data_IF_508909604738
#
_entry.id   IF_508909604738
#
_cell.length_a   1.000
_cell.length_b   1.000
_cell.length_c   1.000
_cell.angle_alpha   90.00
_cell.angle_beta   90.00
_cell.angle_gamma   90.00
#
_symmetry.space_group_name_H-M   'P 1'
#
loop_
_entity.id
_entity.type
_entity.pdbx_description
1 polymer ?
#
# COMPACT_ATOMS: atom_id res chain seq x y z
N UNK A 1 8.60 -2.31 2.44
CA UNK A 1 8.18 -0.63 2.56
C UNK A 1 6.70 -0.89 3.58
N UNK A 2 7.00 0.28 4.69
CA UNK A 2 5.58 0.19 5.49
C UNK A 2 5.29 1.98 5.17
N UNK A 3 4.48 2.00 5.12
CA UNK A 3 3.82 3.64 5.30
C UNK A 3 2.35 3.47 6.04
N UNK A 4 2.31 4.28 6.77
CA UNK A 4 1.59 4.92 7.85
C UNK A 4 0.43 6.24 7.02
N UNK A 5 -0.42 6.27 7.49
CA UNK A 5 -1.93 7.51 7.49
C UNK A 5 -1.61 7.62 9.07
N UNK A 6 -1.61 9.10 9.23
CA UNK A 6 -1.79 9.84 10.68
C UNK A 6 -2.82 10.73 10.94
N UNK A 7 -3.59 10.87 12.06
CA UNK A 7 -4.50 12.12 12.28
C UNK A 7 -4.16 13.30 12.75
N UNK A 8 -4.47 14.28 12.79
CA UNK A 8 -4.05 15.40 13.49
C UNK A 8 -3.65 15.45 14.81
N UNK A 9 -3.46 14.33 15.45
CA UNK A 9 -3.41 13.84 17.09
C UNK A 9 -2.28 12.71 16.49
N UNK A 10 -1.53 12.82 15.43
CA UNK A 10 -0.78 11.92 15.56
C UNK A 10 -1.41 9.70 15.80
N UNK A 11 -2.38 9.58 15.19
CA UNK A 11 -2.77 8.44 16.04
C UNK A 11 -2.67 7.88 14.17
N UNK A 12 -2.12 6.35 14.58
CA UNK A 12 -2.17 5.78 13.35
C UNK A 12 -3.35 5.04 12.98
N UNK A 13 -4.14 6.14 11.85
CA UNK A 13 -5.95 5.59 11.31
C UNK A 13 -5.44 4.74 9.75
N UNK A 14 -4.40 4.49 9.78
CA UNK A 14 -4.08 3.38 8.30
C UNK A 14 -2.70 2.65 8.39
N UNK A 15 -2.37 1.89 7.67
CA UNK A 15 -1.45 1.39 7.17
C UNK A 15 -1.34 0.78 5.94
N UNK A 16 -0.43 0.33 5.03
CA UNK A 16 -0.15 -0.52 4.06
C UNK A 16 1.28 -0.67 4.07
N UNK A 17 1.56 -2.06 3.60
CA UNK A 17 2.47 -3.23 3.47
C UNK A 17 3.25 -3.44 2.44
N UNK A 18 4.50 -3.40 1.37
CA UNK A 18 4.95 -3.80 0.12
C UNK A 18 5.93 -4.91 0.53
N UNK A 19 5.68 -5.78 0.39
CA UNK A 19 7.23 -7.08 0.75
C UNK A 19 7.67 -7.53 -0.28
N UNK A 20 8.76 -8.01 -0.59
CA UNK A 20 9.54 -8.06 -1.79
C UNK A 20 9.35 -9.73 -2.34
N UNK A 21 8.92 -9.81 -3.45
CA UNK A 21 8.52 -11.00 -3.84
C UNK A 21 10.24 -11.44 -4.32
N UNK A 22 10.07 -12.86 -4.64
CA UNK A 22 11.62 -13.64 -4.93
C UNK A 22 11.52 -14.28 -6.12
N UNK A 23 11.78 -13.75 -7.02
CA UNK A 23 11.96 -14.64 -8.74
C UNK A 23 13.21 -14.65 -8.87
N UNK A 24 13.17 -16.00 -9.86
CA UNK A 24 14.48 -16.97 -10.16
C UNK A 24 15.77 -15.88 -11.06
N UNK A 25 15.02 -14.69 -11.84
CA UNK A 25 15.70 -13.96 -13.01
C UNK A 25 15.83 -12.35 -12.04
N UNK A 26 15.65 -12.29 -10.48
CA UNK A 26 15.86 -10.98 -9.65
C UNK A 26 14.76 -9.84 -10.24
N UNK A 27 13.54 -10.26 -10.67
CA UNK A 27 12.52 -9.45 -10.98
C UNK A 27 12.18 -8.44 -10.12
N UNK A 28 12.20 -7.22 -9.85
CA UNK A 28 11.65 -6.18 -8.98
C UNK A 28 10.59 -6.04 -8.87
N UNK A 29 9.94 -6.92 -7.79
CA UNK A 29 8.35 -7.53 -7.64
C UNK A 29 8.18 -7.31 -6.52
N UNK A 30 6.94 -6.25 -6.03
CA UNK A 30 6.63 -6.16 -4.49
C UNK A 30 4.83 -6.94 -4.44
N UNK A 31 4.65 -7.47 -3.52
CA UNK A 31 3.31 -7.72 -3.06
C UNK A 31 2.28 -6.41 -1.62
N UNK A 32 2.01 -5.96 -2.54
CA UNK A 32 0.99 -5.29 -1.56
C UNK A 32 -0.20 -5.46 -0.69
N UNK A 33 0.39 -6.17 0.60
CA UNK A 33 -0.39 -6.65 1.79
C UNK A 33 -0.09 -6.47 2.98
N UNK A 34 -0.78 -5.93 4.28
CA UNK A 34 -2.36 -6.02 4.35
C UNK A 34 -1.92 -4.38 3.93
N UNK A 35 -3.40 -4.03 3.30
CA UNK A 35 -3.95 -2.90 3.49
C UNK A 35 -5.20 -2.79 4.49
N UNK A 36 -4.80 -2.32 5.52
CA UNK A 36 -5.92 -1.92 6.70
C UNK A 36 -6.27 -0.43 6.98
N UNK A 37 -7.59 0.26 6.69
CA UNK A 37 -7.68 1.50 7.82
C UNK A 37 -8.59 1.27 9.01
N UNK A 38 -8.49 2.37 10.04
CA UNK A 38 -9.24 2.23 11.42
C UNK A 38 -11.04 2.33 10.66
N UNK A 39 -11.49 1.76 11.14
CA UNK A 39 -13.04 1.44 11.23
C UNK A 39 -14.17 2.92 10.70
N UNK A 40 -13.54 3.76 11.88
CA UNK A 40 -14.10 4.87 11.78
C UNK A 40 -13.46 6.49 10.64
N UNK A 41 -12.12 5.59 10.01
CA UNK A 41 -11.68 6.48 8.91
C UNK A 41 -12.23 5.61 7.70
N UNK A 42 -13.34 5.12 7.80
CA UNK A 42 -13.47 4.11 6.23
C UNK A 42 -14.36 5.22 5.48
N UNK A 43 -14.37 4.78 3.93
CA UNK A 43 -14.91 5.88 2.85
C UNK A 43 -14.45 7.44 3.35
N UNK A 44 -13.18 7.40 3.57
CA UNK A 44 -12.33 8.73 3.56
C UNK A 44 -11.36 9.05 2.88
N UNK A 45 -11.23 7.92 2.05
CA UNK A 45 -10.16 7.77 0.60
C UNK A 45 -8.73 7.60 1.43
N UNK A 46 -8.70 7.34 2.73
CA UNK A 46 -7.57 6.76 3.22
C UNK A 46 -6.43 5.71 2.48
N UNK A 47 -7.44 4.66 2.77
CA UNK A 47 -6.45 3.42 2.27
C UNK A 47 -6.36 3.60 0.52
N UNK A 48 -6.73 4.42 -0.19
CA UNK A 48 -6.57 4.67 -1.52
C UNK A 48 -5.47 5.61 -1.78
N UNK A 49 -5.06 6.68 -0.68
CA UNK A 49 -4.08 7.47 -0.56
C UNK A 49 -3.18 6.99 -0.25
N UNK A 50 -3.04 6.47 0.62
CA UNK A 50 -1.92 5.35 1.09
C UNK A 50 -1.42 4.56 0.03
N UNK A 51 -2.20 4.26 -0.49
CA UNK A 51 -1.77 3.04 -1.86
C UNK A 51 -1.12 3.70 -3.20
N UNK A 52 -1.74 4.56 -3.50
CA UNK A 52 -1.28 6.07 -4.43
C UNK A 52 0.32 6.46 -4.33
N UNK A 53 0.41 6.87 -2.69
CA UNK A 53 1.82 7.63 -2.23
C UNK A 53 2.83 6.39 -2.02
N UNK A 54 2.26 4.82 -1.83
CA UNK A 54 3.22 3.90 -1.75
C UNK A 54 3.45 3.35 -3.41
N UNK A 55 2.52 3.32 -4.03
CA UNK A 55 3.13 3.32 -5.26
C UNK A 55 3.58 4.21 -6.07
N UNK A 56 3.45 5.31 -5.64
CA UNK A 56 4.57 6.38 -6.42
C UNK A 56 6.00 6.33 -5.60
N UNK A 57 6.33 6.22 -4.49
CA UNK A 57 7.66 5.79 -4.05
C UNK A 57 8.19 4.64 -4.48
N UNK A 58 7.40 3.74 -4.66
CA UNK A 58 8.49 2.37 -5.12
C UNK A 58 8.82 2.50 -6.94
N UNK A 59 7.41 3.19 -7.52
CA UNK A 59 8.25 3.65 -8.96
C UNK A 59 9.46 4.57 -8.94
N UNK A 60 9.44 5.45 -7.95
CA UNK A 60 11.07 6.32 -7.76
C UNK A 60 12.01 5.46 -7.17
N UNK A 61 12.02 4.44 -6.54
CA UNK A 61 13.03 3.17 -5.92
C UNK A 61 13.44 1.95 -7.27
N UNK A 62 12.51 2.50 -8.85
CA UNK A 62 12.82 1.46 -9.78
C UNK A 62 11.86 0.35 -9.75
N UNK A 63 10.76 0.07 -8.79
CA UNK A 63 10.19 -1.25 -8.75
C UNK A 63 9.18 -1.39 -9.96
N UNK A 64 9.22 -2.10 -10.71
CA UNK A 64 8.61 -2.03 -12.05
C UNK A 64 6.83 -2.34 -12.12
N UNK A 65 6.50 -3.93 -11.00
CA UNK A 65 5.44 -4.37 -10.79
C UNK A 65 4.89 -4.48 -9.07
N UNK A 66 3.99 -4.23 -8.50
CA UNK A 66 3.21 -4.18 -7.65
C UNK A 66 2.13 -5.04 -7.99
N UNK A 67 1.77 -6.15 -7.15
CA UNK A 67 0.80 -7.33 -7.01
C UNK A 67 -0.16 -6.86 -5.67
N UNK A 68 -1.35 -7.11 -5.89
CA UNK A 68 -2.37 -7.63 -4.82
C UNK A 68 -3.21 -8.56 -4.93
N UNK A 69 -3.92 -8.73 -4.01
CA UNK A 69 -5.22 -9.75 -3.75
C UNK A 69 -6.13 -8.89 -2.85
N UNK A 70 -7.53 -9.27 -2.85
CA UNK A 70 -8.60 -8.77 -2.54
C UNK A 70 -9.73 -8.17 -3.75
N UNK A 71 -10.61 -7.31 -2.37
CA UNK A 71 -11.92 -7.42 -3.46
C UNK A 71 -11.66 -6.46 -4.60
N UNK A 72 -12.13 -6.76 -5.83
CA UNK A 72 -11.75 -6.06 -7.31
C UNK A 72 -12.55 -4.49 -7.24
N UNK A 73 -13.45 -4.24 -6.55
CA UNK A 73 -14.24 -3.37 -6.38
C UNK A 73 -13.65 -1.82 -5.45
N UNK A 74 -12.45 -2.49 -4.59
CA UNK A 74 -11.46 -1.62 -3.97
C UNK A 74 -10.36 -1.41 -4.70
N UNK A 75 -10.45 -2.21 -5.30
CA UNK A 75 -8.52 -2.05 -5.93
C UNK A 75 -8.56 -1.93 -7.49
N UNK A 76 -9.93 -1.94 -7.92
CA UNK A 76 -9.78 -1.42 -9.72
C UNK A 76 -9.94 0.09 -9.69
#
# INVERSE_FOLDING_TARGET
YVFIAQDESEHIVGSIIFSRLSFPNGENIFLLAPVAVATDCHGQGVGQGLIKFGLATLKEKGVTVAITYGDIHFYS
#
